data_IF_811161356612
#
_entry.id   IF_811161356612
#
_cell.length_a   1.000
_cell.length_b   1.000
_cell.length_c   1.000
_cell.angle_alpha   90.00
_cell.angle_beta   90.00
_cell.angle_gamma   90.00
#
_symmetry.space_group_name_H-M   'P 1'
#
loop_
_entity.id
_entity.type
_entity.pdbx_description
1 polymer ?
#
# COMPACT_ATOMS: atom_id res chain seq x y z
N UNK A 1 38.15 59.42 24.22
CA UNK A 1 37.04 58.80 24.91
C UNK A 1 35.70 59.22 23.24
N UNK A 2 35.95 59.67 22.48
CA UNK A 2 34.73 59.71 21.68
C UNK A 2 34.82 58.92 19.92
N UNK A 3 35.85 58.17 19.96
CA UNK A 3 36.05 57.73 18.61
C UNK A 3 35.63 55.39 18.99
N UNK A 4 35.45 55.02 20.13
CA UNK A 4 35.49 53.84 20.38
C UNK A 4 33.93 53.79 20.49
N UNK A 5 32.79 54.57 20.13
CA UNK A 5 31.48 54.00 20.30
C UNK A 5 30.72 53.91 19.23
N UNK A 6 31.42 54.29 18.49
CA UNK A 6 30.81 54.45 16.64
C UNK A 6 31.20 52.77 15.79
N UNK A 7 31.76 52.12 16.71
CA UNK A 7 32.21 51.00 16.08
C UNK A 7 31.82 49.63 16.58
N UNK A 8 30.85 49.75 17.83
CA UNK A 8 29.79 48.91 18.47
C UNK A 8 28.42 48.99 17.64
N UNK A 9 27.83 50.15 17.25
CA UNK A 9 26.74 50.05 16.53
C UNK A 9 26.88 49.67 15.45
N UNK A 10 27.65 49.39 14.28
CA UNK A 10 27.71 48.28 12.89
C UNK A 10 27.96 47.71 13.04
N UNK A 11 28.18 46.69 14.39
CA UNK A 11 28.61 45.55 14.40
C UNK A 11 26.94 44.43 14.57
N UNK A 12 25.66 45.47 15.18
CA UNK A 12 24.70 45.04 15.70
C UNK A 12 23.52 44.54 14.65
N UNK A 13 23.64 44.95 13.58
CA UNK A 13 22.61 44.86 11.98
C UNK A 13 23.38 43.72 11.03
N UNK A 14 24.42 42.39 11.59
CA UNK A 14 23.81 41.75 10.78
C UNK A 14 23.67 40.26 11.57
N UNK A 15 22.25 40.14 11.70
CA UNK A 15 22.07 39.32 12.19
C UNK A 15 20.27 39.19 12.89
N UNK A 16 19.85 38.34 11.35
CA UNK A 16 18.16 37.89 11.75
C UNK A 16 17.53 37.93 10.31
N UNK A 17 18.25 37.35 9.53
CA UNK A 17 17.72 36.87 8.39
C UNK A 17 17.54 35.39 8.37
N UNK A 18 16.47 34.85 9.40
CA UNK A 18 16.54 33.67 9.54
C UNK A 18 15.33 33.41 8.51
N UNK A 19 15.79 32.83 7.19
CA UNK A 19 15.13 32.26 6.12
C UNK A 19 14.38 31.38 6.92
N UNK A 20 12.87 31.85 6.71
CA UNK A 20 11.98 30.62 6.87
C UNK A 20 12.21 30.14 5.30
N UNK A 21 12.89 29.12 5.70
CA UNK A 21 12.66 27.66 4.35
C UNK A 21 10.52 27.62 4.56
N UNK A 22 10.59 28.77 3.33
CA UNK A 22 8.96 28.04 3.68
C UNK A 22 8.94 26.80 3.13
N UNK A 23 8.26 26.15 4.06
CA UNK A 23 7.56 24.75 3.74
C UNK A 23 7.43 24.42 2.22
N UNK A 24 8.13 24.36 0.87
CA UNK A 24 7.32 24.24 -0.28
C UNK A 24 6.65 23.07 -0.72
N UNK A 25 5.47 23.24 -0.38
CA UNK A 25 4.02 21.76 -0.59
C UNK A 25 4.89 21.37 -1.92
N UNK A 26 4.84 20.14 -2.53
CA UNK A 26 4.99 19.55 -3.57
C UNK A 26 3.86 19.67 -4.41
N UNK A 27 3.57 20.08 -5.96
CA UNK A 27 2.45 19.87 -6.03
C UNK A 27 2.44 19.03 -7.36
N UNK A 28 1.78 18.25 -7.57
CA UNK A 28 1.54 17.15 -8.79
C UNK A 28 0.54 17.05 -9.82
N UNK A 29 0.49 16.60 -10.84
CA UNK A 29 0.15 16.76 -12.06
C UNK A 29 -1.30 15.73 -11.77
N UNK A 30 -1.13 14.80 -11.06
CA UNK A 30 -1.54 13.47 -10.41
C UNK A 30 -1.37 13.19 -8.76
N UNK A 31 -2.38 12.72 -8.52
CA UNK A 31 -2.30 12.31 -6.97
C UNK A 31 -3.06 10.77 -6.99
N UNK A 32 -2.23 10.17 -6.24
CA UNK A 32 -2.59 8.63 -5.71
C UNK A 32 -2.64 8.06 -3.75
N UNK A 33 -3.78 7.75 -3.47
CA UNK A 33 -3.45 7.28 -2.33
C UNK A 33 -2.25 5.84 -2.01
N UNK A 34 -2.19 4.74 -2.75
CA UNK A 34 -0.91 4.26 -2.11
C UNK A 34 -0.28 4.41 -3.31
N UNK A 35 1.41 3.68 -2.81
CA UNK A 35 2.17 3.65 -3.54
C UNK A 35 2.16 2.63 -5.18
N UNK A 36 1.60 1.64 -5.33
CA UNK A 36 1.54 0.26 -6.60
C UNK A 36 1.17 1.46 -7.35
N UNK A 37 -0.03 2.24 -7.11
CA UNK A 37 -0.91 2.97 -8.44
C UNK A 37 0.09 4.42 -8.82
N UNK A 38 1.12 4.64 -7.90
CA UNK A 38 2.01 5.79 -8.18
C UNK A 38 3.09 5.40 -8.87
N UNK A 39 3.53 3.90 -8.58
CA UNK A 39 4.55 3.64 -9.66
C UNK A 39 3.92 3.16 -10.84
N UNK A 40 2.92 2.71 -10.88
CA UNK A 40 2.12 2.61 -12.50
C UNK A 40 1.75 4.17 -13.32
N UNK A 41 1.34 4.89 -12.41
CA UNK A 41 1.35 6.43 -13.02
C UNK A 41 2.82 6.49 -13.31
N UNK A 42 4.10 6.63 -12.59
CA UNK A 42 5.23 7.42 -12.82
C UNK A 42 5.58 6.20 -13.91
N UNK A 43 5.68 5.09 -13.84
CA UNK A 43 6.35 4.42 -15.22
C UNK A 43 5.34 4.68 -16.28
N UNK A 44 3.77 5.14 -16.38
CA UNK A 44 3.56 5.74 -17.80
C UNK A 44 4.05 6.53 -18.18
N UNK A 45 4.11 7.69 -17.33
CA UNK A 45 4.34 9.28 -17.64
C UNK A 45 5.96 9.48 -18.00
N UNK A 46 6.52 8.70 -17.57
CA UNK A 46 8.25 8.41 -17.83
C UNK A 46 8.75 9.24 -18.87
N UNK A 47 9.47 10.44 -18.82
CA UNK A 47 10.07 11.27 -19.78
C UNK A 47 9.46 12.40 -20.15
N UNK A 48 7.93 12.46 -19.73
CA UNK A 48 7.21 13.71 -19.96
C UNK A 48 7.39 14.53 -18.97
N UNK A 49 6.99 16.02 -18.61
CA UNK A 49 7.12 16.75 -17.94
C UNK A 49 5.51 16.71 -16.39
N UNK A 50 5.27 15.54 -16.34
CA UNK A 50 3.69 15.18 -15.40
C UNK A 50 4.00 14.64 -14.45
N UNK A 51 4.09 14.56 -13.42
CA UNK A 51 4.46 14.42 -11.99
C UNK A 51 3.24 13.93 -11.28
N UNK A 52 3.92 12.89 -10.57
CA UNK A 52 2.64 11.81 -9.93
C UNK A 52 3.67 11.76 -8.14
N UNK A 53 2.43 12.30 -7.30
CA UNK A 53 2.58 12.46 -5.79
C UNK A 53 1.60 11.06 -5.07
N UNK A 54 2.28 10.99 -3.84
CA UNK A 54 0.99 10.30 -3.19
C UNK A 54 0.26 11.70 -2.07
N UNK A 55 -1.21 11.42 -2.02
CA UNK A 55 -1.66 12.36 -1.57
C UNK A 55 -1.25 12.44 0.42
N UNK A 56 -0.93 13.93 0.49
CA UNK A 56 -0.28 14.07 1.81
C UNK A 56 -1.06 13.55 3.00
N UNK A 57 0.08 12.98 4.08
CA UNK A 57 -0.82 11.96 5.90
C UNK A 57 -1.27 11.54 5.12
N UNK A 58 -1.33 10.70 4.69
CA UNK A 58 -2.05 9.60 4.43
C UNK A 58 -1.13 8.33 5.07
N UNK A 59 -1.71 7.66 6.00
CA UNK A 59 -1.15 6.20 6.73
C UNK A 59 -2.26 5.42 6.33
N UNK A 60 -2.44 4.20 6.38
CA UNK A 60 -2.90 2.97 5.74
C UNK A 60 -4.45 3.25 7.02
N UNK A 61 -5.81 2.92 6.31
CA UNK A 61 -6.98 2.93 7.43
C UNK A 61 -7.16 4.15 8.10
N UNK A 62 -7.29 5.59 7.54
CA UNK A 62 -7.39 6.76 8.13
C UNK A 62 -8.65 7.10 7.96
N UNK A 63 -9.41 7.36 9.09
CA UNK A 63 -10.78 8.35 8.72
C UNK A 63 -10.76 9.65 8.41
N UNK A 64 -9.79 9.69 8.45
CA UNK A 64 -9.71 11.52 8.76
C UNK A 64 -8.22 12.20 8.12
N UNK A 65 -8.11 12.96 7.32
CA UNK A 65 -6.44 13.59 7.28
C UNK A 65 -6.89 15.22 7.25
N UNK A 66 -6.07 15.86 8.09
CA UNK A 66 -6.16 16.89 8.38
C UNK A 66 -5.08 17.99 7.25
N UNK A 67 -5.99 18.13 5.99
CA UNK A 67 -4.72 18.74 4.89
C UNK A 67 -4.74 20.29 5.46
N UNK A 68 -3.17 20.73 5.56
CA UNK A 68 -3.04 22.34 4.97
C UNK A 68 -3.89 22.69 3.94
N UNK A 69 -4.24 24.23 3.98
CA UNK A 69 -4.83 24.89 3.00
C UNK A 69 -4.19 24.80 1.63
N UNK A 70 -2.32 24.67 1.76
CA UNK A 70 -1.40 24.61 0.63
C UNK A 70 -1.85 23.36 0.24
N UNK A 71 -1.72 21.78 0.95
CA UNK A 71 -1.77 20.50 0.58
C UNK A 71 -3.38 20.51 -0.29
N UNK A 72 -4.45 21.06 0.39
CA UNK A 72 -5.75 21.30 -0.61
C UNK A 72 -5.72 22.08 -2.02
N UNK A 73 -5.28 22.85 -2.05
CA UNK A 73 -4.56 24.19 -3.11
C UNK A 73 -4.26 22.92 -4.43
N UNK A 74 -3.30 22.87 -3.58
CA UNK A 74 -2.17 21.56 -4.61
C UNK A 74 -3.17 20.22 -4.82
N UNK A 75 -3.64 19.44 -4.50
CA UNK A 75 -4.40 18.21 -4.85
C UNK A 75 -5.77 18.88 -5.69
N UNK A 76 -6.40 20.17 -5.17
CA UNK A 76 -7.66 20.71 -6.29
C UNK A 76 -6.83 21.34 -7.55
N UNK A 77 -5.73 21.39 -7.55
CA UNK A 77 -5.15 21.54 -8.97
C UNK A 77 -4.75 20.71 -9.77
N UNK A 78 -4.36 19.77 -9.31
CA UNK A 78 -4.14 17.97 -10.13
C UNK A 78 -5.03 18.19 -10.74
N UNK A 79 -4.45 17.17 -12.20
CA UNK A 79 -5.51 16.96 -13.42
C UNK A 79 -6.32 15.51 -13.02
N UNK A 80 -5.77 14.66 -12.14
CA UNK A 80 -6.11 13.68 -11.53
C UNK A 80 -5.56 13.31 -10.11
N UNK A 81 -6.76 12.31 -9.70
CA UNK A 81 -6.94 11.79 -8.06
C UNK A 81 -7.61 10.40 -8.36
N UNK A 82 -6.41 9.23 -8.24
CA UNK A 82 -6.43 8.02 -8.43
C UNK A 82 -6.60 7.35 -6.27
N UNK A 83 -7.49 6.60 -6.03
CA UNK A 83 -7.67 6.43 -4.89
C UNK A 83 -8.73 5.01 -4.87
N UNK A 84 -8.77 4.09 -3.70
CA UNK A 84 -8.94 2.80 -3.86
C UNK A 84 -10.13 2.67 -3.69
N UNK A 85 -10.49 3.18 -2.94
CA UNK A 85 -11.79 3.38 -2.06
C UNK A 85 -12.06 1.71 -1.07
N UNK A 86 -13.23 0.76 -1.52
CA UNK A 86 -12.76 -0.36 -0.16
C UNK A 86 -12.99 -0.30 1.21
N UNK A 87 -13.48 1.56 2.07
CA UNK A 87 -13.24 1.70 2.96
C UNK A 87 -11.07 1.62 3.63
N UNK A 88 -10.39 2.26 2.62
CA UNK A 88 -9.43 1.70 2.75
C UNK A 88 -9.10 3.81 2.89
N UNK A 89 -9.52 4.24 1.98
CA UNK A 89 -9.48 5.97 1.93
C UNK A 89 -10.35 6.91 1.88
N UNK A 90 -11.17 6.36 3.15
CA UNK A 90 -12.77 7.25 2.81
C UNK A 90 -12.78 8.42 3.36
N UNK A 91 -11.60 9.34 3.92
CA UNK A 91 -11.40 10.40 4.00
C UNK A 91 -11.28 11.29 2.69
N UNK A 92 -11.26 10.76 1.68
CA UNK A 92 -11.47 11.06 0.63
C UNK A 92 -13.23 11.71 0.18
N UNK A 93 -14.00 10.46 0.15
CA UNK A 93 -14.86 10.11 0.32
C UNK A 93 -15.28 11.46 1.05
N UNK A 94 -14.86 11.56 2.29
CA UNK A 94 -15.74 12.41 3.32
C UNK A 94 -15.15 14.23 2.77
N UNK A 95 -14.61 14.17 2.08
CA UNK A 95 -14.03 15.23 1.74
C UNK A 95 -14.70 15.46 -0.16
N UNK A 96 -15.16 14.76 -0.41
CA UNK A 96 -15.68 15.45 -2.44
C UNK A 96 -16.78 16.74 -1.69
N UNK A 97 -17.79 16.65 -1.11
CA UNK A 97 -18.38 17.84 -1.40
C UNK A 97 -17.69 19.97 -0.43
N UNK A 98 -16.73 18.75 0.25
CA UNK A 98 -16.03 20.06 0.89
C UNK A 98 -15.05 20.92 0.44
N UNK A 99 -14.14 20.25 -0.59
CA UNK A 99 -12.76 20.20 -0.79
C UNK A 99 -12.89 20.25 -2.09
N UNK A 100 -13.19 18.74 -3.21
CA UNK A 100 -13.06 18.74 -4.42
C UNK A 100 -14.25 19.04 -5.16
N UNK A 101 -15.20 19.50 -4.70
CA UNK A 101 -16.61 19.65 -5.31
C UNK A 101 -16.32 21.07 -6.44
N UNK A 102 -17.12 21.62 -7.47
CA UNK A 102 -16.25 22.36 -7.95
C UNK A 102 -14.51 22.64 -8.36
N UNK A 103 -14.12 21.73 -8.47
CA UNK A 103 -12.25 21.81 -8.51
C UNK A 103 -12.31 21.17 -10.26
N UNK A 104 -11.11 21.69 -10.89
CA UNK A 104 -10.97 21.09 -12.07
C UNK A 104 -10.22 18.93 -11.77
N UNK A 105 -10.15 18.63 -10.80
CA UNK A 105 -9.53 17.54 -10.44
C UNK A 105 -9.94 16.79 -10.59
N UNK A 106 -10.08 15.74 -11.04
CA UNK A 106 -10.96 14.23 -11.68
C UNK A 106 -10.61 13.05 -10.48
N UNK A 107 -12.00 13.51 -9.62
CA UNK A 107 -11.56 12.10 -8.54
C UNK A 107 -11.91 10.88 -9.53
N UNK A 108 -10.72 9.66 -9.21
CA UNK A 108 -11.06 8.32 -9.74
C UNK A 108 -11.18 7.32 -8.63
N UNK A 109 -12.78 7.09 -8.40
CA UNK A 109 -12.61 5.69 -7.07
C UNK A 109 -11.94 4.53 -7.68
N UNK A 110 -11.02 3.50 -7.77
CA UNK A 110 -10.43 1.92 -8.38
C UNK A 110 -12.05 1.23 -7.78
N UNK A 111 -12.62 1.36 -6.66
CA UNK A 111 -13.61 0.31 -6.18
C UNK A 111 -14.78 0.52 -8.05
N UNK A 112 -14.90 1.91 -7.85
CA UNK A 112 -16.34 1.81 -8.93
C UNK A 112 -15.75 1.36 -10.17
N UNK A 113 -14.69 1.06 -11.05
CA UNK A 113 -14.32 1.45 -12.09
C UNK A 113 -14.65 -0.59 -12.55
N UNK A 114 -15.67 -1.30 -12.26
CA UNK A 114 -16.11 -2.52 -12.59
C UNK A 114 -15.74 -2.97 -13.84
N UNK A 115 -15.62 -1.95 -14.94
CA UNK A 115 -15.12 -2.52 -16.40
C UNK A 115 -13.54 -3.09 -16.55
N UNK A 116 -12.29 -2.92 -15.28
CA UNK A 116 -11.47 -3.09 -14.88
C UNK A 116 -10.94 -3.90 -14.01
N UNK A 117 -11.53 -4.12 -13.01
CA UNK A 117 -11.07 -4.16 -11.81
C UNK A 117 -12.37 -4.82 -10.80
N UNK A 118 -12.49 -5.84 -10.41
CA UNK A 118 -13.44 -6.62 -9.53
C UNK A 118 -12.67 -6.46 -8.53
N UNK A 119 -13.19 -6.04 -7.40
CA UNK A 119 -12.76 -6.40 -6.24
C UNK A 119 -13.48 -7.58 -5.23
N UNK A 120 -12.29 -8.44 -4.59
CA UNK A 120 -13.32 -9.58 -3.68
C UNK A 120 -13.58 -8.94 -2.67
N UNK A 121 -14.57 -9.82 -1.71
CA UNK A 121 -15.05 -10.00 -0.56
C UNK A 121 -13.88 -10.14 0.54
N UNK A 122 -13.97 -9.59 1.66
CA UNK A 122 -12.99 -8.95 2.61
C UNK A 122 -12.89 -8.85 4.24
N UNK A 123 -12.39 -8.92 4.72
CA UNK A 123 -12.88 -8.99 6.01
C UNK A 123 -12.54 -7.29 5.88
N UNK A 124 -14.20 -6.83 6.24
CA UNK A 124 -13.50 -5.16 7.22
C UNK A 124 -13.38 -4.87 8.52
N UNK A 125 -12.06 -4.18 8.55
CA UNK A 125 -11.10 -3.54 9.70
C UNK A 125 -12.41 -2.67 10.11
N UNK A 126 -13.01 -2.90 11.74
CA UNK A 126 -13.90 -2.50 12.22
C UNK A 126 -13.33 -1.38 13.06
N UNK A 127 -12.47 -0.68 12.78
CA UNK A 127 -12.63 0.61 14.13
C UNK A 127 -13.61 1.16 13.57
N UNK A 128 -14.62 1.34 13.59
CA UNK A 128 -15.85 2.15 13.61
C UNK A 128 -17.22 2.00 14.02
N UNK A 129 -17.31 0.33 14.45
CA UNK A 129 -18.82 0.09 15.01
C UNK A 129 -18.55 0.37 16.43
N UNK A 130 -18.72 2.00 16.65
CA UNK A 130 -18.86 1.91 18.16
C UNK A 130 -20.65 1.85 18.34
N UNK A 131 -20.89 0.47 18.90
CA UNK A 131 -21.51 0.10 19.44
C UNK A 131 -22.54 -1.20 19.24
N UNK A 132 -21.90 -2.14 20.50
CA UNK A 132 -22.85 -3.22 21.00
C UNK A 132 -23.37 -3.91 19.95
N UNK A 133 -23.31 -5.02 19.26
CA UNK A 133 -23.86 -6.22 19.45
C UNK A 133 -23.78 -6.98 18.01
N UNK A 134 -23.26 -8.25 18.51
CA UNK A 134 -22.85 -9.62 17.62
C UNK A 134 -21.50 -8.98 16.77
N UNK A 135 -21.06 -10.03 16.90
CA UNK A 135 -19.49 -10.34 15.63
C UNK A 135 -20.52 -11.34 14.91
N UNK A 136 -21.15 -10.46 14.05
CA UNK A 136 -21.01 -11.17 12.84
C UNK A 136 -19.42 -9.87 12.17
N UNK A 137 -19.33 -10.79 11.28
CA UNK A 137 -18.00 -10.32 10.69
C UNK A 137 -18.57 -9.10 9.14
N UNK A 138 -18.48 -8.09 9.33
CA UNK A 138 -19.32 -6.92 8.26
C UNK A 138 -18.27 -7.47 6.92
N UNK A 139 -18.82 -7.90 6.11
CA UNK A 139 -17.94 -8.37 5.02
C UNK A 139 -18.16 -7.37 4.61
N UNK A 140 -16.71 -6.48 3.57
CA UNK A 140 -16.52 -5.25 2.88
C UNK A 140 -15.78 -5.83 1.73
N UNK A 141 -15.39 -5.16 0.72
CA UNK A 141 -14.71 -5.68 0.00
C UNK A 141 -13.32 -5.34 0.44
N UNK A 142 -12.24 -5.98 0.17
CA UNK A 142 -10.62 -6.29 0.31
C UNK A 142 -10.36 -4.74 -0.11
N UNK A 143 -9.38 -3.90 0.31
CA UNK A 143 -8.76 -2.84 -0.62
C UNK A 143 -7.24 -3.27 -1.31
N UNK A 144 -6.49 -4.12 -0.83
CA UNK A 144 -5.29 -4.50 -0.68
C UNK A 144 -5.52 -5.40 -2.46
N UNK A 145 -5.91 -5.06 -3.17
CA UNK A 145 -5.82 -5.30 -5.23
C UNK A 145 -4.53 -5.46 -5.50
N UNK A 146 -3.57 -4.47 -4.64
CA UNK A 146 -2.09 -4.46 -5.37
C UNK A 146 -0.81 -5.49 -4.51
N UNK A 147 -1.50 -6.22 -3.86
CA UNK A 147 -0.78 -7.72 -3.88
C UNK A 147 -0.83 -8.93 -5.03
N UNK A 148 -1.96 -8.20 -5.70
CA UNK A 148 -1.68 -9.27 -6.73
C UNK A 148 -1.06 -8.22 -8.27
N UNK A 149 -0.24 -8.82 -8.56
CA UNK A 149 0.09 -8.21 -10.15
C UNK A 149 -0.72 -8.37 -11.02
N UNK A 150 -1.66 -9.56 -11.01
CA UNK A 150 -3.21 -9.55 -11.94
C UNK A 150 -3.81 -8.66 -11.98
N UNK A 151 -3.98 -8.30 -10.80
CA UNK A 151 -5.27 -6.93 -9.92
C UNK A 151 -4.35 -5.65 -10.82
N UNK A 152 -2.77 -5.48 -10.55
CA UNK A 152 -2.24 -4.46 -10.91
C UNK A 152 -2.26 -3.78 -12.12
N UNK A 153 -2.09 -5.13 -13.17
CA UNK A 153 -2.50 -5.05 -14.66
C UNK A 153 -3.23 -4.58 -15.08
N UNK A 154 -4.90 -4.79 -14.37
CA UNK A 154 -5.73 -4.21 -14.37
C UNK A 154 -5.99 -2.68 -14.36
N UNK A 155 -5.55 -2.67 -12.99
CA UNK A 155 -5.71 -1.22 -12.79
C UNK A 155 -4.60 0.26 -13.50
N UNK A 156 -3.67 -0.94 -14.27
CA UNK A 156 -2.60 -0.28 -15.07
C UNK A 156 -3.47 0.52 -16.49
N UNK A 157 -4.08 -0.41 -16.54
CA UNK A 157 -5.02 -0.08 -18.14
C UNK A 157 -5.96 1.10 -17.73
N UNK A 158 -6.67 0.79 -16.89
CA UNK A 158 -7.66 2.50 -16.42
C UNK A 158 -6.55 3.13 -15.95
N UNK A 159 -5.48 3.31 -15.37
CA UNK A 159 -4.49 4.63 -15.19
C UNK A 159 -4.56 5.02 -16.50
N UNK A 160 -3.54 4.32 -17.76
CA UNK A 160 -3.29 4.32 -18.91
C UNK A 160 -4.52 5.39 -19.47
N UNK A 161 -5.76 4.85 -19.77
CA UNK A 161 -6.80 5.13 -20.17
C UNK A 161 -7.37 6.70 -19.82
N UNK A 162 -7.09 6.91 -18.33
CA UNK A 162 -7.67 8.38 -17.95
C UNK A 162 -6.21 9.04 -18.01
N UNK A 163 -5.14 9.07 -18.25
CA UNK A 163 -3.80 9.48 -18.83
C UNK A 163 -4.22 9.85 -19.74
N UNK A 164 -4.20 8.97 -20.84
CA UNK A 164 -3.81 9.35 -22.34
C UNK A 164 -5.47 10.23 -22.50
N UNK A 165 -6.55 10.03 -21.75
CA UNK A 165 -7.49 10.82 -22.05
C UNK A 165 -7.11 12.58 -21.62
N UNK A 166 -6.37 12.21 -20.55
CA UNK A 166 -5.94 14.11 -19.88
C UNK A 166 -5.21 14.37 -20.76
N UNK A 167 -4.35 14.14 -21.34
CA UNK A 167 -2.94 14.36 -22.02
C UNK A 167 -2.56 13.97 -23.20
N UNK A 168 -3.69 13.93 -24.22
CA UNK A 168 -3.81 13.52 -25.51
C UNK A 168 -2.56 13.76 -26.52
N UNK A 169 -1.56 15.05 -25.96
CA UNK A 169 -0.51 15.19 -26.62
C UNK A 169 0.70 14.19 -26.50
N UNK A 170 0.45 13.92 -25.41
CA UNK A 170 1.93 12.71 -25.16
C UNK A 170 1.40 11.50 -25.73
N UNK A 171 0.39 11.31 -25.97
CA UNK A 171 -0.09 9.55 -26.55
C UNK A 171 1.16 8.42 -26.73
N UNK A 172 1.84 9.20 -27.70
CA UNK A 172 3.30 8.21 -28.17
C UNK A 172 4.37 7.74 -27.53
N UNK A 173 4.31 8.53 -26.47
CA UNK A 173 5.00 8.04 -25.24
C UNK A 173 4.57 7.66 -23.93
N UNK A 174 3.31 7.53 -23.87
CA UNK A 174 2.08 6.89 -23.13
C UNK A 174 2.18 5.48 -23.59
N UNK A 175 1.77 5.36 -25.02
CA UNK A 175 1.38 4.40 -25.45
C UNK A 175 2.77 3.55 -25.30
N UNK A 176 4.25 3.64 -25.71
CA UNK A 176 5.36 3.18 -25.70
C UNK A 176 5.72 2.38 -24.26
N UNK A 177 5.61 3.42 -23.28
CA UNK A 177 6.10 3.60 -21.61
C UNK A 177 4.67 1.71 -21.15
N UNK A 178 3.25 2.42 -20.99
CA UNK A 178 2.58 1.43 -21.02
C UNK A 178 3.04 0.24 -21.63
N UNK A 179 3.06 -0.26 -22.63
CA UNK A 179 3.41 -1.66 -22.83
C UNK A 179 4.99 -1.86 -22.37
N UNK A 180 5.61 -1.42 -22.39
CA UNK A 180 6.90 -1.83 -21.39
C UNK A 180 6.12 -2.32 -19.96
N UNK A 181 5.41 -1.69 -19.37
CA UNK A 181 4.89 -1.69 -17.92
C UNK A 181 3.87 -2.89 -18.41
N UNK A 182 2.96 -3.11 -19.04
CA UNK A 182 2.46 -4.71 -19.04
C UNK A 182 3.16 -5.54 -19.58
N UNK A 183 4.32 -5.38 -19.92
CA UNK A 183 5.29 -6.40 -20.25
C UNK A 183 5.68 -7.06 -18.89
N UNK A 184 6.41 -6.41 -18.49
CA UNK A 184 6.85 -6.65 -16.65
C UNK A 184 6.01 -6.87 -16.09
N UNK A 185 4.52 -6.37 -15.80
CA UNK A 185 3.61 -6.80 -15.07
C UNK A 185 2.94 -8.28 -15.85
N UNK A 186 3.01 -8.77 -16.71
CA UNK A 186 2.50 -9.77 -17.53
C UNK A 186 3.68 -10.91 -17.18
N UNK A 187 5.18 -10.75 -17.27
CA UNK A 187 5.63 -11.46 -16.61
C UNK A 187 5.64 -11.85 -15.14
N UNK A 188 5.64 -11.12 -14.26
CA UNK A 188 5.62 -11.23 -13.11
C UNK A 188 3.78 -11.78 -12.87
N UNK A 189 3.18 -11.59 -13.19
CA UNK A 189 2.07 -12.42 -12.84
C UNK A 189 1.92 -14.03 -13.52
N UNK A 190 2.92 -14.97 -14.72
CA UNK A 190 3.24 -15.83 -15.25
C UNK A 190 3.63 -16.55 -14.01
N UNK A 191 5.00 -15.23 -13.15
CA UNK A 191 5.98 -16.18 -12.29
C UNK A 191 4.96 -16.41 -11.21
N UNK A 192 4.11 -15.12 -10.18
CA UNK A 192 3.15 -16.17 -9.36
C UNK A 192 2.45 -16.61 -9.79
N UNK A 193 2.05 -17.02 -10.92
CA UNK A 193 0.78 -18.33 -11.10
C UNK A 193 1.49 -19.43 -11.30
N UNK A 194 3.13 -19.78 -11.82
CA UNK A 194 3.62 -20.69 -12.14
C UNK A 194 4.07 -21.27 -10.49
N UNK A 195 4.89 -20.69 -9.56
CA UNK A 195 4.92 -20.54 -8.06
C UNK A 195 4.19 -20.96 -7.19
N UNK A 196 2.80 -20.08 -7.27
CA UNK A 196 1.89 -20.43 -6.53
C UNK A 196 0.86 -21.60 -7.09
N UNK A 197 0.54 -21.41 -8.49
CA UNK A 197 -0.53 -22.83 -8.78
C UNK A 197 -0.04 -23.91 -8.96
N UNK A 198 -0.95 -24.61 -8.27
CA UNK A 198 -0.87 -26.40 -8.02
C UNK A 198 -0.13 -26.44 -6.67
N UNK A 199 0.12 -25.74 -5.99
CA UNK A 199 0.84 -26.28 -4.39
C UNK A 199 -0.61 -26.63 -3.62
N UNK A 200 -0.26 -27.24 -2.93
CA UNK A 200 -0.89 -27.90 -1.50
C UNK A 200 -0.16 -27.71 0.05
N UNK A 201 0.58 -26.43 -0.34
CA UNK A 201 0.92 -26.04 1.13
C UNK A 201 0.37 -24.91 1.82
N UNK A 202 0.17 -24.68 3.43
CA UNK A 202 -0.45 -23.82 4.05
C UNK A 202 0.75 -22.69 4.19
N UNK A 203 0.90 -21.86 3.90
CA UNK A 203 1.50 -20.72 4.67
C UNK A 203 1.11 -20.24 5.74
N UNK A 204 1.50 -19.72 6.55
CA UNK A 204 0.62 -18.80 7.76
C UNK A 204 1.01 -17.42 8.29
N UNK A 205 0.34 -16.58 8.01
CA UNK A 205 0.68 -15.26 7.47
C UNK A 205 0.05 -14.17 9.22
N UNK A 206 0.87 -13.07 9.18
CA UNK A 206 0.79 -12.36 10.42
C UNK A 206 -0.90 -11.57 10.86
N UNK A 207 -1.48 -11.26 9.74
CA UNK A 207 -2.91 -10.87 9.25
C UNK A 207 -3.41 -11.52 7.96
N UNK A 208 -4.32 -10.98 7.92
CA UNK A 208 -4.97 -11.49 6.77
C UNK A 208 -5.63 -10.31 5.34
N UNK A 209 -4.30 -10.14 4.63
CA UNK A 209 -3.98 -9.58 3.78
C UNK A 209 -3.99 -9.85 2.32
N UNK A 210 -4.21 -11.32 2.46
CA UNK A 210 -3.22 -12.06 1.41
C UNK A 210 -4.56 -12.82 0.20
N UNK A 211 -5.78 -12.13 0.26
CA UNK A 211 -6.53 -12.25 -0.34
C UNK A 211 -7.26 -12.49 -1.80
N UNK A 212 -6.25 -11.54 -2.49
CA UNK A 212 -6.37 -11.47 -3.36
C UNK A 212 -5.01 -13.00 -4.50
N UNK A 213 -4.18 -13.02 -3.60
CA UNK A 213 -3.27 -14.22 -3.32
C UNK A 213 -3.44 -14.92 -3.78
N UNK A 214 -4.72 -15.41 -2.89
CA UNK A 214 -5.42 -17.12 -2.82
C UNK A 214 -6.60 -16.67 -4.25
N UNK A 215 -7.29 -15.66 -4.58
CA UNK A 215 -8.44 -15.57 -4.97
C UNK A 215 -7.30 -15.81 -6.82
N UNK A 216 -6.66 -15.28 -7.11
CA UNK A 216 -6.38 -15.07 -8.65
C UNK A 216 -4.73 -16.05 -8.82
N UNK A 217 -4.08 -16.68 -7.42
CA UNK A 217 -3.48 -17.65 -7.69
C UNK A 217 -3.77 -19.38 -6.87
N UNK A 218 -4.52 -19.20 -6.28
CA UNK A 218 -4.77 -20.06 -5.59
C UNK A 218 -4.11 -20.29 -4.26
N UNK A 219 -3.34 -19.38 -3.96
CA UNK A 219 -2.22 -19.38 -2.71
C UNK A 219 -3.89 -19.35 -1.18
N UNK A 220 -2.73 -20.87 -0.55
CA UNK A 220 -3.58 -21.54 0.68
C UNK A 220 -2.60 -20.94 1.77
N UNK A 221 -3.71 -20.25 2.60
CA UNK A 221 -3.09 -19.62 3.69
C UNK A 221 -3.97 -19.94 4.68
N UNK A 222 -3.02 -19.38 6.12
CA UNK A 222 -4.10 -19.07 7.31
C UNK A 222 -3.51 -17.69 7.96
N UNK A 223 -4.55 -17.25 8.75
CA UNK A 223 -4.11 -15.65 9.20
C UNK A 223 -4.17 -15.93 10.69
N UNK A 224 -3.03 -15.59 11.26
CA UNK A 224 -3.24 -15.38 13.06
C UNK A 224 -4.08 -14.76 13.34
N UNK A 225 -4.23 -13.15 12.85
CA UNK A 225 -4.94 -12.19 12.45
C UNK A 225 -6.18 -12.52 11.56
N UNK A 226 -7.59 -12.02 12.34
CA UNK A 226 -8.77 -12.54 11.10
C UNK A 226 -8.67 -11.39 10.25
N UNK A 227 -8.65 -10.10 10.75
CA UNK A 227 -8.38 -8.53 10.31
C UNK A 227 -7.18 -8.51 9.35
N UNK A 228 -7.15 -7.10 8.61
CA UNK A 228 -5.91 -6.48 8.30
C UNK A 228 -4.97 -6.29 9.26
N UNK A 229 -5.27 -6.06 10.18
CA UNK A 229 -4.27 -5.93 11.52
C UNK A 229 -4.12 -6.35 12.38
N UNK A 230 -3.17 -6.77 13.68
CA UNK A 230 -3.06 -7.47 14.83
C UNK A 230 -3.67 -6.18 15.77
N UNK A 231 -4.75 -6.72 15.96
CA UNK A 231 -6.17 -6.75 17.37
C UNK A 231 -5.53 -6.82 18.80
N UNK A 232 -4.53 -6.74 19.91
CA UNK A 232 -4.16 -7.53 20.94
C UNK A 232 -5.12 -7.88 22.06
N UNK A 233 -6.14 -7.56 21.85
CA UNK A 233 -7.49 -6.91 23.07
C UNK A 233 -8.70 -7.72 22.58
N UNK A 234 -8.56 -8.80 21.33
CA UNK A 234 -9.63 -9.41 20.80
C UNK A 234 -9.08 -10.44 21.25
N UNK A 235 -8.03 -11.21 21.22
CA UNK A 235 -7.83 -12.36 21.20
C UNK A 235 -7.94 -13.22 22.38
N UNK A 236 -8.68 -14.07 22.55
CA UNK A 236 -8.44 -14.86 23.83
C UNK A 236 -7.09 -15.78 23.82
N UNK A 237 -7.24 -16.56 25.08
CA UNK A 237 -6.40 -17.30 24.93
C UNK A 237 -6.90 -18.91 24.33
N UNK A 238 -7.98 -19.09 24.29
CA UNK A 238 -8.84 -20.29 23.35
C UNK A 238 -8.66 -19.74 21.53
N UNK A 239 -8.45 -18.85 21.30
CA UNK A 239 -8.22 -18.89 19.99
C UNK A 239 -6.52 -18.63 19.73
N UNK A 240 -5.92 -18.22 20.47
CA UNK A 240 -4.18 -18.65 20.53
C UNK A 240 -4.55 -19.67 20.41
N UNK A 241 -4.67 -20.62 21.17
CA UNK A 241 -4.59 -22.48 21.28
C UNK A 241 -5.06 -22.72 19.91
N UNK A 242 -6.42 -22.32 19.48
CA UNK A 242 -6.69 -22.96 18.09
C UNK A 242 -5.93 -22.44 17.00
N UNK A 243 -5.65 -21.22 16.87
CA UNK A 243 -4.30 -20.88 15.63
C UNK A 243 -3.13 -21.63 16.18
N UNK A 244 -2.52 -21.98 16.91
CA UNK A 244 -1.23 -23.20 17.78
C UNK A 244 -1.28 -24.12 16.87
N UNK A 245 -2.84 -24.55 17.58
CA UNK A 245 -3.30 -26.32 16.56
C UNK A 245 -3.15 -26.23 15.02
N UNK A 246 -3.96 -25.46 14.80
CA UNK A 246 -3.87 -25.25 13.45
C UNK A 246 -2.43 -25.16 12.74
N UNK A 247 -1.73 -24.49 13.41
CA UNK A 247 -0.14 -24.46 12.66
C UNK A 247 0.93 -25.84 12.71
N UNK A 248 0.24 -26.59 13.83
CA UNK A 248 0.66 -27.86 14.01
C UNK A 248 0.09 -28.46 13.12
N UNK A 249 -1.12 -28.78 13.00
CA UNK A 249 -1.41 -29.91 12.16
C UNK A 249 -1.75 -29.56 10.54
N UNK A 250 -1.32 -28.48 10.13
CA UNK A 250 -0.97 -28.20 8.77
C UNK A 250 0.80 -27.95 8.75
N UNK A 251 1.64 -28.57 10.13
CA UNK A 251 3.03 -28.28 9.76
C UNK A 251 3.61 -27.27 9.17
N UNK A 252 3.37 -26.01 9.99
CA UNK A 252 3.75 -25.10 9.49
C UNK A 252 5.51 -24.53 9.64
N UNK A 253 5.88 -24.61 8.32
CA UNK A 253 7.34 -24.11 9.00
C UNK A 253 8.06 -22.16 8.72
N UNK A 254 6.42 -22.25 8.33
CA UNK A 254 7.09 -20.48 8.20
C UNK A 254 5.98 -19.41 8.35
N UNK A 255 6.39 -18.31 9.05
CA UNK A 255 5.13 -17.35 9.49
C UNK A 255 5.91 -16.09 9.54
N UNK A 256 5.18 -15.71 8.01
CA UNK A 256 5.54 -14.66 7.65
C UNK A 256 4.43 -13.19 8.06
N UNK A 257 5.34 -12.23 8.38
CA UNK A 257 5.39 -10.91 9.05
C UNK A 257 4.94 -9.86 8.01
N UNK A 258 4.04 -9.07 7.88
CA UNK A 258 4.70 -7.91 7.24
C UNK A 258 5.92 -7.21 7.97
N UNK A 259 6.35 -6.62 7.11
CA UNK A 259 7.70 -6.01 7.70
C UNK A 259 7.90 -5.13 7.54
N UNK A 260 7.15 -3.98 8.09
CA UNK A 260 6.67 -2.60 8.21
C UNK A 260 5.75 -2.57 9.63
N UNK A 261 5.15 -3.37 10.11
CA UNK A 261 4.01 -3.69 11.06
C UNK A 261 4.98 -4.50 12.38
N UNK A 262 4.26 -3.78 13.46
CA UNK A 262 4.34 -4.64 14.66
C UNK A 262 3.38 -5.78 14.90
N UNK A 263 3.73 -7.12 15.27
CA UNK A 263 2.84 -8.21 15.35
C UNK A 263 3.43 -9.06 16.84
N UNK A 264 2.26 -8.35 17.87
CA UNK A 264 2.38 -8.94 19.14
C UNK A 264 2.20 -10.55 19.36
N UNK A 265 1.02 -10.48 18.61
CA UNK A 265 0.11 -11.68 18.68
C UNK A 265 0.62 -13.10 17.65
N UNK A 266 1.16 -12.46 16.53
CA UNK A 266 2.16 -13.78 15.98
C UNK A 266 3.35 -13.84 16.73
N UNK A 267 4.10 -13.08 17.63
CA UNK A 267 5.01 -13.62 18.13
C UNK A 267 4.63 -14.34 19.22
N UNK A 268 3.65 -13.83 19.79
CA UNK A 268 2.97 -14.80 21.01
C UNK A 268 2.39 -16.18 20.72
N UNK A 269 2.19 -16.44 19.52
CA UNK A 269 2.14 -17.64 18.48
C UNK A 269 3.34 -18.30 18.12
N UNK A 270 4.17 -17.58 17.87
CA UNK A 270 5.37 -17.98 17.38
C UNK A 270 6.29 -18.39 18.75
N UNK A 271 6.57 -18.24 19.70
CA UNK A 271 7.04 -18.41 20.83
C UNK A 271 6.47 -19.91 21.80
N UNK A 272 4.96 -19.83 21.69
CA UNK A 272 4.53 -20.78 22.05
C UNK A 272 4.35 -22.27 20.90
N UNK A 273 4.45 -21.88 19.98
CA UNK A 273 4.83 -23.41 18.87
C UNK A 273 6.49 -23.63 19.35
N UNK A 274 7.94 -22.44 19.45
CA UNK A 274 8.79 -22.95 19.85
C UNK A 274 8.56 -23.82 21.48
N UNK A 275 8.13 -23.70 22.41
CA UNK A 275 7.69 -23.82 23.47
C UNK A 275 7.39 -25.37 23.36
N UNK A 276 6.40 -25.78 22.51
CA UNK A 276 5.93 -26.80 22.31
C UNK A 276 7.53 -27.65 21.19
N UNK A 277 7.91 -26.87 21.60
CA UNK A 277 9.70 -28.04 20.34
C UNK A 277 9.17 -27.51 18.77
N UNK A 278 8.19 -27.12 18.42
CA UNK A 278 8.18 -26.77 17.15
C UNK A 278 9.28 -25.09 17.00
N UNK A 279 9.48 -25.19 15.96
CA UNK A 279 11.10 -24.35 15.42
C UNK A 279 10.59 -23.69 14.12
N UNK A 280 9.32 -22.77 14.15
CA UNK A 280 9.05 -22.21 12.67
C UNK A 280 10.23 -21.20 12.69
N UNK A 281 10.57 -20.62 11.19
CA UNK A 281 11.06 -19.66 10.72
C UNK A 281 10.32 -18.75 10.11
N UNK A 282 10.21 -17.24 11.32
CA UNK A 282 10.04 -15.75 10.51
C UNK A 282 10.48 -15.79 8.84
N UNK A 283 9.90 -15.30 8.26
CA UNK A 283 10.05 -14.34 7.14
C UNK A 283 9.10 -12.68 6.86
N UNK A 284 9.43 -12.17 6.38
CA UNK A 284 8.99 -10.94 6.12
C UNK A 284 8.77 -10.74 4.88
N UNK A 285 7.21 -10.22 4.62
CA UNK A 285 6.91 -9.89 3.25
C UNK A 285 6.29 -8.24 3.09
N UNK A 286 7.25 -7.57 2.66
CA UNK A 286 6.60 -6.16 2.06
C UNK A 286 5.39 -5.87 1.58
N UNK A 287 3.73 -5.47 1.81
CA UNK A 287 2.80 -5.67 1.64
C UNK A 287 2.65 -3.88 0.81
N UNK A 288 3.62 -3.29 0.47
CA UNK A 288 3.68 -2.28 -0.40
C UNK A 288 2.93 -1.10 -0.25
N UNK A 289 2.18 -1.33 0.58
CA UNK A 289 1.33 0.18 0.93
C UNK A 289 2.40 1.22 0.73
N UNK A 290 3.62 1.48 1.26
CA UNK A 290 4.78 2.45 0.96
C UNK A 290 5.72 1.97 0.32
N UNK A 291 6.49 2.69 -0.03
CA UNK A 291 8.04 2.66 -0.39
C UNK A 291 9.23 3.46 0.47
N UNK A 292 10.02 3.07 1.10
CA UNK A 292 10.58 4.10 1.97
C UNK A 292 11.65 4.79 1.05
N UNK A 293 12.28 5.84 1.10
CA UNK A 293 13.16 6.61 0.56
C UNK A 293 14.61 6.06 0.30
N UNK A 294 14.86 5.17 1.23
CA UNK A 294 15.95 4.13 1.83
C UNK A 294 15.86 2.97 0.76
N UNK A 295 14.49 2.48 0.49
CA UNK A 295 14.36 1.57 -0.51
C UNK A 295 14.20 2.39 -1.65
N UNK A 296 13.45 3.46 -2.27
CA UNK A 296 14.08 4.06 -3.57
C UNK A 296 15.50 4.08 -3.91
N UNK A 297 16.05 4.60 -2.96
CA UNK A 297 17.25 5.13 -3.15
C UNK A 297 18.11 3.49 -3.50
N UNK A 298 18.01 2.98 -3.13
CA UNK A 298 18.56 1.49 -3.21
C UNK A 298 18.12 0.81 -4.53
N UNK A 299 17.14 1.53 -5.85
CA UNK A 299 16.43 1.25 -6.38
C UNK A 299 15.52 0.41 -6.80
N UNK A 300 14.96 0.24 -5.88
CA UNK A 300 13.71 -0.88 -5.68
C UNK A 300 12.67 -0.19 -5.90
N UNK A 301 11.78 -0.78 -6.51
CA UNK A 301 10.41 -0.47 -6.56
C UNK A 301 9.28 -1.76 -6.77
N UNK A 302 8.11 -1.40 -7.58
CA UNK A 302 6.86 -2.61 -6.68
C UNK A 302 7.25 -3.62 -7.80
N UNK A 303 8.37 -4.05 -8.94
CA UNK A 303 8.15 -5.35 -9.81
C UNK A 303 9.05 -5.95 -8.90
N UNK A 304 10.77 -5.39 -8.48
CA UNK A 304 11.57 -6.06 -7.71
C UNK A 304 11.48 -6.33 -6.44
N UNK A 305 10.51 -5.63 -5.39
CA UNK A 305 9.59 -5.97 -4.69
C UNK A 305 8.54 -7.27 -4.45
N UNK A 306 8.42 -6.98 -5.02
CA UNK A 306 7.23 -8.48 -5.55
C UNK A 306 8.01 -9.72 -6.20
N UNK A 307 9.13 -9.87 -6.64
CA UNK A 307 9.91 -10.97 -6.79
C UNK A 307 10.33 -11.21 -5.69
N UNK A 308 10.94 -10.26 -4.76
CA UNK A 308 11.69 -10.28 -3.39
C UNK A 308 10.60 -11.09 -2.64
N UNK A 309 9.06 -10.55 -2.63
CA UNK A 309 7.93 -11.26 -2.08
C UNK A 309 7.66 -12.96 -2.83
N UNK A 310 7.67 -13.04 -3.87
CA UNK A 310 7.87 -14.17 -4.52
C UNK A 310 8.63 -15.25 -4.35
N UNK A 311 10.07 -14.96 -3.82
CA UNK A 311 11.25 -15.58 -3.65
C UNK A 311 11.09 -16.41 -2.46
N UNK A 312 10.40 -15.18 -1.43
CA UNK A 312 9.84 -16.22 0.11
C UNK A 312 8.53 -16.67 -0.22
N UNK A 313 7.80 -16.90 -1.23
CA UNK A 313 6.63 -17.59 -1.22
C UNK A 313 7.48 -18.93 -1.52
N UNK A 314 8.31 -19.10 -2.92
CA UNK A 314 9.23 -20.39 -3.24
C UNK A 314 10.05 -21.10 -2.25
N UNK A 315 10.14 -20.30 -1.15
CA UNK A 315 10.95 -20.68 0.33
C UNK A 315 9.76 -21.24 1.27
N UNK A 316 8.62 -20.81 1.23
CA UNK A 316 7.58 -21.39 2.22
C UNK A 316 7.06 -22.35 1.38
N UNK A 317 7.25 -22.50 0.43
CA UNK A 317 6.22 -23.41 -0.20
C UNK A 317 7.47 -25.07 -0.99
N UNK A 318 7.91 -24.34 -0.87
CA UNK A 318 9.11 -25.44 -1.22
C UNK A 318 9.34 -25.50 -2.60
N UNK A 319 8.93 -24.52 -3.76
CA UNK A 319 8.78 -24.42 -4.93
C UNK A 319 10.56 -24.90 -5.35
N UNK A 320 10.41 -25.95 -6.44
CA UNK A 320 11.45 -26.22 -7.12
C UNK A 320 11.27 -25.69 -8.65
N UNK A 321 12.35 -25.05 -9.11
CA UNK A 321 12.34 -24.84 -10.06
C UNK A 321 12.46 -26.07 -11.46
N UNK A 322 11.35 -26.63 -12.21
CA UNK A 322 11.72 -27.39 -12.72
C UNK A 322 13.07 -27.49 -14.11
#
# INVERSE_FOLDING_TARGET
MKKLILIFAVAMSIGFSVACEAYQTESYDVYVTVYPMQYVAEEILKGTSKTVGIVPGVSSHQDSVDWSPKEIIAMTKASLLFYVGANYDQYIDFQIESIFANKDVELVKIQDQTDYIEFIMGVVDDHHISDSTTSEDVLGYDPHFWISPKKVLQVSELIYDKLSEKYPSMQLILDANYQNLVTKLEELDVDFTEVIGGQNYFMMFSTNLYGYLSNDYGLHYLSISPGYHEETEQFTSQEKEDIVNEAIIHQIQYIVYESTATSPLSNAVFTELETLGYNPIKLEYNVLQSLTNDDKDAGKDYISVMYQNLDLIKLATGYIEG
#
